data_IF_277295898420
#
_entry.id   IF_277295898420
#
_cell.length_a   1.000
_cell.length_b   1.000
_cell.length_c   1.000
_cell.angle_alpha   90.00
_cell.angle_beta   90.00
_cell.angle_gamma   90.00
#
_symmetry.space_group_name_H-M   'P 1'
#
loop_
_entity.id
_entity.type
_entity.pdbx_description
1 polymer ?
#
# COMPACT_ATOMS: atom_id res chain seq x y z
N UNK A 1 20.12 -28.43 13.09
CA UNK A 1 21.44 -28.43 12.58
C UNK A 1 21.78 -27.22 13.56
N UNK A 2 23.03 -27.00 13.88
CA UNK A 2 23.15 -25.40 14.09
C UNK A 2 24.08 -24.69 13.16
N UNK A 3 23.89 -23.38 13.31
CA UNK A 3 24.28 -22.45 12.22
C UNK A 3 25.87 -22.57 13.50
N UNK A 4 26.82 -22.60 12.51
CA UNK A 4 28.15 -22.75 12.52
C UNK A 4 28.82 -21.61 13.08
N UNK A 5 28.55 -20.23 13.19
CA UNK A 5 28.73 -18.37 13.42
C UNK A 5 28.45 -18.33 14.73
N UNK A 6 26.91 -18.68 14.77
CA UNK A 6 26.03 -18.41 16.21
C UNK A 6 25.79 -19.49 17.23
N UNK A 7 25.96 -20.99 16.70
CA UNK A 7 25.67 -21.70 17.36
C UNK A 7 24.26 -21.90 17.42
N UNK A 8 23.44 -21.32 17.25
CA UNK A 8 21.96 -21.28 17.20
C UNK A 8 21.37 -22.41 16.31
N UNK A 9 20.11 -22.73 16.99
CA UNK A 9 19.26 -23.83 15.78
C UNK A 9 19.02 -23.19 14.71
N UNK A 10 19.34 -23.75 13.57
CA UNK A 10 18.74 -23.61 12.43
C UNK A 10 18.12 -24.50 11.87
N UNK A 11 17.74 -24.28 10.52
CA UNK A 11 17.02 -25.34 9.13
C UNK A 11 17.71 -24.65 8.29
N UNK A 12 18.36 -25.48 7.78
CA UNK A 12 19.14 -25.59 5.94
C UNK A 12 18.58 -26.25 5.06
N UNK A 13 18.97 -25.92 4.06
CA UNK A 13 18.45 -26.69 2.60
C UNK A 13 19.93 -27.75 2.75
N UNK A 14 19.63 -28.76 2.17
CA UNK A 14 20.31 -29.83 1.64
C UNK A 14 21.71 -29.10 0.97
N UNK A 15 22.96 -29.56 0.72
CA UNK A 15 23.98 -28.24 0.01
C UNK A 15 23.66 -28.57 -1.23
N UNK A 16 22.85 -30.25 -1.98
CA UNK A 16 23.14 -30.58 -3.14
C UNK A 16 22.11 -29.23 -3.86
N UNK A 17 20.76 -29.21 -3.41
CA UNK A 17 19.97 -27.93 -3.67
C UNK A 17 20.74 -26.67 -4.29
N UNK A 18 21.75 -27.06 -4.83
CA UNK A 18 22.73 -25.19 -5.48
C UNK A 18 22.24 -24.50 -6.76
N UNK A 19 20.83 -25.26 -7.08
CA UNK A 19 20.26 -24.36 -7.60
C UNK A 19 18.71 -23.82 -7.44
N UNK A 20 18.26 -22.26 -8.43
CA UNK A 20 17.06 -21.76 -8.10
C UNK A 20 16.15 -23.10 -8.00
N UNK A 21 16.17 -23.51 -9.08
CA UNK A 21 14.68 -24.53 -9.78
C UNK A 21 15.18 -25.97 -8.18
N UNK A 22 16.11 -26.13 -8.63
CA UNK A 22 16.10 -27.43 -7.53
C UNK A 22 15.80 -27.09 -5.94
N UNK A 23 16.02 -25.85 -5.23
CA UNK A 23 15.62 -25.47 -4.00
C UNK A 23 14.22 -25.32 -3.57
N UNK A 24 13.60 -24.55 -4.87
CA UNK A 24 12.26 -24.31 -5.13
C UNK A 24 11.05 -25.41 -5.45
N UNK A 25 11.52 -26.64 -6.07
CA UNK A 25 11.05 -27.30 -6.31
C UNK A 25 10.90 -28.73 -5.20
N UNK A 26 12.27 -28.79 -3.89
CA UNK A 26 11.94 -29.17 -2.94
C UNK A 26 11.17 -28.88 -1.97
N UNK A 27 11.55 -27.74 -2.26
CA UNK A 27 10.71 -26.74 -0.84
C UNK A 27 9.39 -27.34 -1.06
N UNK A 28 8.32 -26.54 -2.79
CA UNK A 28 6.88 -26.94 -2.90
C UNK A 28 6.98 -28.18 -2.64
N UNK A 29 7.43 -29.38 -2.61
CA UNK A 29 7.19 -30.58 -2.38
C UNK A 29 6.94 -30.88 -0.88
N UNK A 30 7.74 -30.68 0.04
CA UNK A 30 7.83 -30.40 1.23
C UNK A 30 6.79 -29.69 1.97
N UNK A 31 6.02 -28.43 1.24
CA UNK A 31 5.35 -27.55 1.80
C UNK A 31 3.27 -28.31 1.21
N UNK A 32 3.67 -29.02 0.02
CA UNK A 32 2.53 -29.71 -0.36
C UNK A 32 2.27 -30.96 0.40
N UNK A 33 3.39 -31.22 1.05
CA UNK A 33 3.34 -32.98 2.07
C UNK A 33 3.07 -32.26 3.34
N UNK A 34 3.24 -31.23 3.47
CA UNK A 34 2.95 -30.15 5.06
C UNK A 34 0.92 -29.95 5.07
N UNK A 35 1.28 -29.55 3.91
CA UNK A 35 -0.64 -28.81 3.44
C UNK A 35 -1.53 -30.22 3.45
N UNK A 36 -0.98 -30.92 2.79
CA UNK A 36 -2.40 -32.28 2.66
C UNK A 36 -1.97 -33.23 3.99
N UNK A 37 -1.15 -33.09 5.12
CA UNK A 37 -1.45 -32.96 6.63
C UNK A 37 -2.06 -32.32 7.55
N UNK A 38 -2.41 -31.37 6.77
CA UNK A 38 -3.32 -30.40 7.43
C UNK A 38 -2.06 -29.92 8.77
N UNK A 39 -1.14 -29.90 8.85
CA UNK A 39 0.11 -29.61 9.74
C UNK A 39 0.31 -28.53 10.49
N UNK A 40 0.14 -27.47 9.54
CA UNK A 40 0.07 -25.98 9.78
C UNK A 40 -0.94 -25.03 8.83
N UNK A 41 -1.79 -24.65 9.80
CA UNK A 41 -3.10 -23.81 9.23
C UNK A 41 -2.29 -22.68 8.41
N UNK A 42 -1.05 -22.34 8.37
CA UNK A 42 -0.47 -21.24 7.13
C UNK A 42 -1.44 -21.61 5.72
N UNK A 43 -0.64 -22.81 5.53
CA UNK A 43 -1.03 -23.58 4.84
C UNK A 43 -2.29 -23.45 3.97
N UNK A 44 -3.08 -23.37 4.67
CA UNK A 44 -4.77 -23.78 4.30
C UNK A 44 -4.74 -22.68 3.38
N UNK A 45 -4.09 -21.13 3.08
CA UNK A 45 -4.37 -19.96 2.43
C UNK A 45 -3.58 -20.17 0.65
N UNK A 46 -3.71 -21.42 0.42
CA UNK A 46 -2.50 -22.41 -0.38
C UNK A 46 -3.35 -20.91 -1.99
N UNK A 47 -3.30 -20.15 -2.73
CA UNK A 47 -3.19 -19.17 -3.96
C UNK A 47 -2.92 -20.10 -5.35
N UNK A 48 -1.83 -21.05 -5.28
CA UNK A 48 -0.78 -20.64 -6.22
C UNK A 48 -0.71 -19.57 -6.83
N UNK A 49 -0.12 -19.01 -6.19
CA UNK A 49 1.01 -17.25 -6.17
C UNK A 49 2.04 -17.94 -5.43
N UNK A 50 3.33 -17.64 -6.13
CA UNK A 50 4.20 -17.69 -5.46
C UNK A 50 4.93 -15.84 -4.87
N UNK A 51 5.69 -16.27 -3.99
CA UNK A 51 6.95 -14.89 -3.46
C UNK A 51 8.25 -15.31 -4.22
N UNK A 52 9.09 -14.80 -3.80
CA UNK A 52 10.39 -14.98 -4.20
C UNK A 52 10.83 -14.40 -3.06
N UNK A 53 11.86 -15.51 -2.69
CA UNK A 53 12.87 -15.85 -1.72
C UNK A 53 14.38 -14.67 -2.20
N UNK A 54 14.49 -13.74 -1.46
CA UNK A 54 15.90 -13.05 -1.93
C UNK A 54 16.88 -12.51 -0.66
N UNK A 55 17.78 -12.67 -0.97
CA UNK A 55 19.34 -11.99 0.11
C UNK A 55 19.50 -10.59 -0.59
N UNK A 56 19.26 -9.73 0.50
CA UNK A 56 19.74 -8.22 -0.37
C UNK A 56 18.72 -7.63 -1.33
N UNK A 57 19.15 -6.47 -1.97
CA UNK A 57 18.30 -5.84 -3.31
C UNK A 57 17.42 -6.40 -4.03
N UNK A 58 16.85 -7.53 -3.93
CA UNK A 58 16.11 -8.68 -4.52
C UNK A 58 16.39 -8.72 -6.11
N UNK A 59 17.68 -8.43 -6.26
CA UNK A 59 18.05 -8.49 -7.94
C UNK A 59 18.54 -10.11 -8.07
N UNK A 60 18.19 -10.94 -7.23
CA UNK A 60 18.49 -12.63 -7.60
C UNK A 60 17.40 -13.28 -6.94
N UNK A 61 16.37 -14.04 -7.23
CA UNK A 61 15.75 -14.84 -5.94
C UNK A 61 16.53 -16.26 -5.84
N UNK A 62 16.88 -16.50 -4.40
CA UNK A 62 17.50 -18.09 -3.87
C UNK A 62 16.26 -18.93 -4.29
N UNK A 63 15.25 -18.73 -4.52
CA UNK A 63 14.13 -19.86 -4.51
C UNK A 63 12.85 -19.10 -4.62
N UNK A 64 11.80 -19.79 -5.34
CA UNK A 64 10.51 -18.89 -5.14
C UNK A 64 9.25 -20.01 -4.39
N UNK A 65 8.79 -19.33 -3.17
CA UNK A 65 7.78 -20.02 -2.22
C UNK A 65 6.41 -19.85 -2.63
N UNK A 66 5.17 -20.68 -2.30
CA UNK A 66 3.97 -20.40 -2.35
C UNK A 66 3.98 -19.36 -1.61
N UNK A 67 3.28 -18.36 -1.50
CA UNK A 67 2.82 -17.25 -0.50
C UNK A 67 2.06 -17.95 0.44
N UNK A 68 1.33 -19.09 1.11
CA UNK A 68 0.67 -19.28 2.38
C UNK A 68 1.59 -19.82 2.84
N UNK A 69 3.31 -20.16 2.77
CA UNK A 69 4.03 -20.72 3.25
C UNK A 69 5.23 -19.71 4.00
N UNK A 70 4.99 -18.51 3.38
CA UNK A 70 5.77 -17.31 3.83
C UNK A 70 5.67 -17.25 5.15
N UNK A 71 4.79 -16.82 5.79
CA UNK A 71 5.09 -16.36 6.81
C UNK A 71 5.28 -17.86 8.27
N UNK A 72 5.15 -18.97 7.62
CA UNK A 72 5.72 -20.27 8.26
C UNK A 72 7.48 -19.86 8.66
N UNK A 73 7.98 -19.83 7.50
CA UNK A 73 8.99 -19.58 7.41
C UNK A 73 9.74 -18.46 7.77
N UNK A 74 9.19 -17.36 7.97
CA UNK A 74 9.53 -16.10 8.39
C UNK A 74 10.02 -14.93 6.80
N UNK A 75 9.85 -15.61 5.80
CA UNK A 75 10.48 -15.51 4.86
C UNK A 75 10.21 -13.44 4.27
N UNK A 76 10.69 -13.27 3.79
CA UNK A 76 10.58 -11.23 4.22
C UNK A 76 9.56 -11.27 2.40
N UNK A 77 8.38 -10.86 3.11
CA UNK A 77 7.10 -10.40 2.01
C UNK A 77 7.72 -9.13 1.46
N UNK A 78 7.15 -8.64 0.26
CA UNK A 78 7.34 -7.48 -0.31
C UNK A 78 5.72 -7.20 -1.15
N UNK A 79 5.25 -6.30 -0.60
CA UNK A 79 4.10 -5.77 -1.39
C UNK A 79 4.03 -4.23 -1.84
N UNK A 80 2.84 -3.70 -2.35
CA UNK A 80 3.07 -2.00 -3.16
C UNK A 80 1.56 -2.01 -2.33
N UNK A 81 1.95 -0.48 -2.09
CA UNK A 81 0.60 0.34 -1.74
C UNK A 81 0.46 1.82 -2.28
N UNK A 82 -0.53 2.26 -2.55
CA UNK A 82 -0.66 3.76 -3.36
C UNK A 82 -1.49 4.44 -3.14
N UNK A 83 -1.20 5.53 -2.64
CA UNK A 83 -2.42 6.58 -1.99
C UNK A 83 -2.67 7.84 -3.72
N UNK A 84 -3.96 7.24 -3.30
CA UNK A 84 -4.45 7.97 -4.59
C UNK A 84 -5.01 9.56 -3.68
N UNK A 85 -4.97 10.45 -4.32
CA UNK A 85 -5.22 11.66 -3.66
C UNK A 85 -5.38 12.77 -4.87
N UNK A 86 -6.03 13.91 -4.16
CA UNK A 86 -6.35 15.00 -5.95
C UNK A 86 -6.93 16.58 -4.72
N UNK A 87 -6.43 17.91 -5.04
CA UNK A 87 -6.28 19.16 -4.37
C UNK A 87 -7.68 19.44 -4.90
N UNK A 88 -8.78 19.66 -3.70
CA UNK A 88 -9.83 20.64 -4.10
C UNK A 88 -10.19 21.69 -4.28
N UNK A 89 -9.60 22.25 -5.25
CA UNK A 89 -9.19 24.02 -5.55
C UNK A 89 -10.74 24.81 -5.18
N UNK A 90 -11.79 24.22 -4.76
CA UNK A 90 -12.94 24.88 -4.74
C UNK A 90 -13.51 26.49 -4.35
N UNK A 91 -12.35 26.17 -2.66
CA UNK A 91 -12.47 27.03 -2.24
C UNK A 91 -11.59 28.55 -2.56
N UNK A 92 -10.62 28.83 -2.89
CA UNK A 92 -9.72 30.03 -3.27
C UNK A 92 -10.17 31.07 -4.39
N UNK A 93 -11.66 30.66 -4.90
CA UNK A 93 -12.48 31.89 -5.79
C UNK A 93 -13.06 33.00 -4.67
N UNK A 94 -13.63 32.75 -3.70
CA UNK A 94 -14.43 33.41 -2.64
C UNK A 94 -13.45 34.09 -1.95
N UNK A 95 -11.97 34.52 -2.26
CA UNK A 95 -11.18 35.21 -1.42
C UNK A 95 -10.95 36.64 -2.11
N UNK A 96 -11.02 36.80 -3.46
CA UNK A 96 -10.54 37.76 -4.31
C UNK A 96 -12.17 38.68 -4.61
N UNK A 97 -11.96 39.67 -4.43
CA UNK A 97 -13.26 40.23 -4.53
C UNK A 97 -14.24 40.54 -4.23
N UNK A 98 -14.43 41.35 -3.39
CA UNK A 98 -15.88 42.17 -2.75
C UNK A 98 -15.17 43.67 -2.00
N UNK A 99 -14.86 44.27 -2.99
CA UNK A 99 -15.43 45.57 -3.12
C UNK A 99 -15.94 46.07 -4.01
N UNK A 100 -17.84 46.61 -3.75
CA UNK A 100 -18.45 46.97 -4.21
C UNK A 100 -18.73 47.15 -5.80
N UNK A 101 -20.03 46.62 -5.86
CA UNK A 101 -21.15 47.63 -6.61
C UNK A 101 -22.44 46.92 -6.53
N UNK A 102 -23.59 48.03 -6.36
CA UNK A 102 -24.98 47.02 -6.40
C UNK A 102 -25.78 47.50 -7.56
N UNK A 103 -26.33 46.06 -7.69
CA UNK A 103 -27.01 46.02 -8.65
C UNK A 103 -28.16 45.04 -8.78
N UNK A 104 -29.41 45.25 -8.45
CA UNK A 104 -30.77 44.48 -8.80
C UNK A 104 -31.13 43.40 -10.54
N UNK A 105 -30.96 42.16 -10.38
CA UNK A 105 -32.12 41.74 -10.96
C UNK A 105 -32.58 39.94 -10.84
N UNK A 106 -33.84 39.78 -11.17
CA UNK A 106 -34.08 37.92 -10.85
C UNK A 106 -33.91 38.09 -12.55
N UNK A 107 -33.15 36.11 -12.62
CA UNK A 107 -33.38 35.40 -13.76
C UNK A 107 -33.18 34.16 -13.34
N UNK A 108 -34.10 33.59 -14.05
CA UNK A 108 -34.05 31.81 -14.01
C UNK A 108 -32.66 31.12 -13.80
N UNK A 109 -32.94 29.77 -13.32
CA UNK A 109 -31.61 28.91 -13.25
C UNK A 109 -31.94 27.84 -13.73
N UNK A 110 -30.95 27.69 -15.24
CA UNK A 110 -30.79 26.18 -15.32
C UNK A 110 -29.27 25.91 -14.90
N UNK A 111 -28.99 25.49 -14.25
CA UNK A 111 -27.75 24.71 -13.70
C UNK A 111 -26.63 24.31 -14.88
N UNK A 112 -25.91 24.42 -15.39
CA UNK A 112 -25.07 24.15 -15.83
C UNK A 112 -23.63 23.85 -14.86
N UNK A 113 -22.89 23.05 -15.48
CA UNK A 113 -21.76 22.24 -14.97
C UNK A 113 -20.68 23.89 -14.84
N UNK A 114 -20.58 23.80 -13.66
CA UNK A 114 -19.28 25.28 -13.82
C UNK A 114 -17.45 24.84 -14.15
N UNK A 115 -17.57 25.24 -15.00
CA UNK A 115 -16.11 25.32 -15.58
C UNK A 115 -14.82 24.69 -14.69
N UNK A 116 -14.55 23.45 -15.03
CA UNK A 116 -13.64 22.51 -14.41
C UNK A 116 -12.26 23.40 -14.43
N UNK A 117 -11.47 23.76 -13.34
CA UNK A 117 -10.27 24.48 -13.55
C UNK A 117 -9.10 23.36 -13.18
N UNK A 118 -8.45 23.97 -14.49
CA UNK A 118 -7.33 23.58 -14.27
C UNK A 118 -6.15 24.24 -13.84
N UNK A 119 -5.92 24.73 -12.88
CA UNK A 119 -4.61 25.15 -12.12
C UNK A 119 -4.19 23.95 -12.06
N UNK A 120 -2.63 24.13 -12.28
CA UNK A 120 -1.35 22.78 -12.64
C UNK A 120 -1.11 23.14 -11.06
N UNK A 121 -0.95 22.45 -10.26
CA UNK A 121 -0.57 22.87 -8.45
C UNK A 121 0.94 22.52 -8.75
N UNK A 122 1.79 23.87 -9.25
CA UNK A 122 3.00 23.59 -10.21
C UNK A 122 4.41 24.26 -8.68
N UNK A 123 3.95 25.10 -8.20
CA UNK A 123 4.29 25.93 -7.03
C UNK A 123 4.37 25.42 -5.30
N UNK A 124 3.24 24.88 -4.82
CA UNK A 124 2.91 24.55 -3.71
C UNK A 124 3.25 23.20 -3.07
N UNK A 125 4.31 22.99 -1.92
CA UNK A 125 4.40 21.48 -1.82
C UNK A 125 3.11 20.75 -0.76
N UNK A 126 2.43 20.13 -0.81
CA UNK A 126 1.65 19.23 -0.88
C UNK A 126 1.03 19.64 0.62
N UNK A 127 1.82 19.56 1.61
CA UNK A 127 1.85 19.54 3.24
C UNK A 127 1.41 20.85 3.69
N UNK A 128 1.27 21.90 2.24
CA UNK A 128 0.97 23.50 2.56
C UNK A 128 -0.46 23.93 2.38
N UNK A 129 -1.31 23.09 1.56
CA UNK A 129 -2.71 23.03 1.13
C UNK A 129 -3.06 22.98 3.34
N UNK A 130 -5.03 23.52 3.42
CA UNK A 130 -5.62 22.93 4.61
C UNK A 130 -5.56 21.41 4.15
N UNK A 131 -5.74 20.72 5.26
CA UNK A 131 -5.85 19.13 5.37
C UNK A 131 -7.26 19.25 5.27
N UNK A 132 -8.29 19.86 4.70
CA UNK A 132 -9.59 19.83 4.48
C UNK A 132 -10.04 19.90 3.17
N UNK A 133 -9.18 20.51 2.50
CA UNK A 133 -9.07 20.02 0.69
C UNK A 133 -8.30 19.55 0.29
N UNK A 134 -7.07 18.88 0.85
CA UNK A 134 -6.82 17.56 -0.01
C UNK A 134 -7.91 16.35 0.41
N UNK A 135 -8.04 15.81 -0.48
CA UNK A 135 -9.01 14.52 -0.37
C UNK A 135 -8.07 13.39 -0.94
N UNK A 136 -8.31 12.53 -0.24
CA UNK A 136 -7.75 11.21 -0.21
C UNK A 136 -8.98 9.64 -0.83
N UNK A 137 -8.62 9.28 -1.54
CA UNK A 137 -9.18 8.11 -1.99
C UNK A 137 -9.24 6.90 -1.51
N UNK A 138 -10.15 6.22 -0.63
CA UNK A 138 -9.86 4.81 0.03
C UNK A 138 -10.36 3.98 -0.12
N UNK A 139 -9.59 3.03 -0.98
CA UNK A 139 -10.86 1.48 -1.21
C UNK A 139 -11.63 0.45 0.45
N UNK A 140 -12.80 -0.11 0.10
CA UNK A 140 -13.40 -0.70 0.62
C UNK A 140 -13.05 -2.10 0.74
N UNK A 141 -12.16 -2.90 1.02
CA UNK A 141 -11.95 -4.39 0.73
C UNK A 141 -13.25 -5.06 0.45
N UNK A 142 -13.01 -5.71 -0.51
CA UNK A 142 -14.29 -7.05 -0.45
C UNK A 142 -14.67 -8.05 0.55
N UNK A 143 -15.76 -8.43 0.81
CA UNK A 143 -16.30 -9.18 2.20
C UNK A 143 -16.12 -10.20 1.59
N UNK A 144 -15.50 -10.89 0.62
CA UNK A 144 -15.03 -11.96 -0.40
C UNK A 144 -13.29 -12.52 0.25
N UNK A 145 -12.60 -11.31 0.67
CA UNK A 145 -10.97 -11.05 0.56
C UNK A 145 -10.93 -12.10 1.90
N UNK A 146 -9.93 -13.05 1.67
CA UNK A 146 -9.53 -13.87 2.75
C UNK A 146 -9.01 -13.29 4.31
N UNK A 147 -8.46 -12.10 3.89
CA UNK A 147 -8.05 -11.37 5.12
C UNK A 147 -8.52 -9.98 5.07
N UNK A 148 -8.67 -9.69 6.46
CA UNK A 148 -9.60 -7.86 6.19
C UNK A 148 -10.53 -7.87 5.68
N UNK A 149 -11.54 -8.43 5.62
CA UNK A 149 -12.53 -8.48 4.35
C UNK A 149 -13.37 -6.97 5.12
N UNK A 150 -14.02 -5.93 4.18
CA UNK A 150 -14.78 -4.71 4.80
C UNK A 150 -13.89 -3.62 5.46
N UNK A 151 -12.41 -4.03 5.34
CA UNK A 151 -11.46 -2.97 6.02
C UNK A 151 -11.24 -1.79 5.03
N UNK A 152 -10.63 -0.28 5.89
CA UNK A 152 -10.38 0.38 4.28
C UNK A 152 -8.90 0.04 4.23
N UNK A 153 -8.63 0.58 3.04
CA UNK A 153 -7.40 0.13 2.63
C UNK A 153 -6.85 1.22 1.97
N UNK A 154 -5.72 1.31 1.01
CA UNK A 154 -5.03 2.94 0.26
C UNK A 154 -5.91 2.48 -1.22
N UNK A 155 -5.63 3.32 -2.13
CA UNK A 155 -7.02 3.06 -3.49
C UNK A 155 -6.60 1.73 -4.26
N UNK A 156 -4.95 1.22 -4.09
CA UNK A 156 -4.62 0.44 -4.74
C UNK A 156 -3.80 -0.35 -3.69
N UNK A 157 -3.32 -1.71 -3.65
CA UNK A 157 -2.76 -2.63 -2.45
C UNK A 157 -2.33 -4.02 -2.68
N UNK A 158 -1.00 -4.35 -3.27
CA UNK A 158 -1.08 -5.66 -3.67
C UNK A 158 0.27 -6.59 -3.17
N UNK A 159 0.02 -7.77 -2.97
CA UNK A 159 1.40 -8.40 -2.73
C UNK A 159 2.53 -8.42 -3.87
N UNK A 160 3.49 -8.03 -3.57
CA UNK A 160 4.77 -8.22 -5.15
C UNK A 160 5.28 -10.16 -5.14
N UNK A 161 4.10 -10.54 -6.39
CA UNK A 161 4.44 -11.91 -6.90
C UNK A 161 6.03 -12.21 -7.51
N UNK A 162 6.37 -13.85 -7.48
CA UNK A 162 7.95 -13.58 -7.89
C UNK A 162 7.72 -13.36 -9.36
N UNK A 163 8.87 -12.21 -10.18
CA UNK A 163 8.65 -12.27 -11.40
C UNK A 163 8.55 -10.52 -11.77
N UNK A 164 7.78 -10.14 -10.78
CA UNK A 164 6.92 -8.52 -10.54
C UNK A 164 8.15 -7.46 -9.86
N UNK A 165 8.39 -6.65 -10.57
CA UNK A 165 9.09 -5.50 -10.12
C UNK A 165 7.90 -4.23 -9.49
N UNK A 166 8.42 -3.35 -8.04
CA UNK A 166 7.15 -3.34 -7.75
C UNK A 166 6.53 -1.95 -8.52
N UNK A 167 7.16 -1.18 -9.49
CA UNK A 167 6.27 -0.77 -10.18
C UNK A 167 5.09 -1.17 -11.09
N UNK A 168 5.75 -2.09 -12.01
CA UNK A 168 5.08 -3.00 -12.53
C UNK A 168 3.08 -4.03 -11.85
N UNK A 169 4.19 -3.92 -10.73
CA UNK A 169 2.89 -4.75 -9.56
C UNK A 169 2.28 -3.11 -9.37
N UNK A 170 2.74 -2.05 -8.90
CA UNK A 170 1.69 -0.77 -8.72
C UNK A 170 0.99 -0.37 -9.67
N UNK A 171 1.15 -0.50 -11.11
CA UNK A 171 0.32 -0.29 -12.45
C UNK A 171 -0.57 -1.11 -12.18
N UNK A 172 -0.60 -2.69 -12.40
CA UNK A 172 -1.45 -3.53 -12.30
C UNK A 172 -2.48 -3.18 -11.34
N UNK A 173 -2.27 -3.14 -10.01
CA UNK A 173 -2.86 -2.72 -8.95
C UNK A 173 -3.58 -1.70 -8.88
N UNK A 174 -3.54 -0.98 -9.49
CA UNK A 174 -4.42 0.46 -10.04
C UNK A 174 -5.13 -0.18 -10.62
N UNK A 175 -4.70 -0.54 -11.88
CA UNK A 175 -5.40 -0.79 -13.38
C UNK A 175 -7.11 -1.93 -12.19
N UNK A 176 -6.50 -3.04 -11.44
CA UNK A 176 -7.31 -4.19 -11.30
C UNK A 176 -8.47 -3.70 -10.26
N UNK A 177 -8.11 -2.93 -9.13
CA UNK A 177 -8.49 -2.45 -7.95
C UNK A 177 -9.32 -1.01 -7.81
N UNK A 178 -8.53 -0.69 -9.00
CA UNK A 178 -9.56 1.33 -8.94
C UNK A 178 -9.58 1.33 -10.29
N UNK A 179 -9.71 0.58 -11.35
CA UNK A 179 -9.77 0.93 -12.89
C UNK A 179 -9.18 2.38 -13.18
N UNK A 180 -7.54 2.93 -12.68
CA UNK A 180 -6.28 3.87 -13.13
C UNK A 180 -6.45 3.62 -14.96
N UNK A 181 -6.53 4.40 -15.58
CA UNK A 181 -6.34 4.47 -16.80
C UNK A 181 -4.66 4.37 -17.24
N UNK A 182 -4.18 4.05 -17.69
CA UNK A 182 -2.42 3.84 -18.19
C UNK A 182 -2.12 5.35 -18.27
N UNK A 183 -2.98 6.30 -18.83
CA UNK A 183 -2.44 7.48 -19.12
C UNK A 183 -2.56 8.74 -17.73
N UNK A 184 -2.92 7.83 -16.77
CA UNK A 184 -2.81 8.57 -15.09
C UNK A 184 -1.34 8.21 -14.47
N UNK A 185 -1.06 6.97 -14.62
CA UNK A 185 -0.18 6.41 -13.91
C UNK A 185 1.43 6.68 -14.54
N UNK A 186 1.00 7.63 -15.56
CA UNK A 186 2.74 8.26 -16.02
C UNK A 186 3.28 9.21 -14.90
N UNK A 187 1.77 9.48 -13.70
CA UNK A 187 2.26 10.57 -12.54
C UNK A 187 2.59 9.76 -11.70
N UNK A 188 2.60 8.47 -11.53
CA UNK A 188 2.69 7.15 -10.56
C UNK A 188 4.13 7.75 -9.76
N UNK A 189 4.38 7.76 -8.29
CA UNK A 189 5.99 8.29 -8.40
C UNK A 189 6.07 7.51 -7.05
N UNK A 190 7.35 6.70 -6.94
CA UNK A 190 7.60 5.94 -5.70
C UNK A 190 8.43 6.86 -4.78
N UNK A 191 8.06 6.56 -3.66
CA UNK A 191 7.94 7.84 -2.83
C UNK A 191 8.77 7.37 -1.35
N UNK A 192 8.35 6.00 -0.89
CA UNK A 192 9.31 5.10 0.52
C UNK A 192 8.67 4.29 0.50
N UNK A 193 9.79 3.23 1.26
CA UNK A 193 9.43 2.30 1.55
C UNK A 193 9.89 1.50 2.84
N UNK A 194 8.83 0.90 3.34
CA UNK A 194 8.40 0.89 4.75
C UNK A 194 9.05 -0.67 5.15
N UNK A 195 9.21 -1.50 6.47
CA UNK A 195 9.74 -2.50 6.42
C UNK A 195 9.75 -2.34 8.47
N UNK A 196 8.78 -3.82 8.70
CA UNK A 196 8.47 -4.10 9.56
C UNK A 196 8.34 -5.56 9.68
N UNK A 197 7.90 -5.82 11.28
CA UNK A 197 7.81 -7.44 11.55
C UNK A 197 6.60 -7.73 12.40
N UNK A 198 5.47 -8.76 12.12
CA UNK A 198 4.68 -8.52 13.07
C UNK A 198 4.65 -10.51 13.13
N UNK A 199 3.65 -11.19 14.39
CA UNK A 199 3.40 -12.21 14.51
C UNK A 199 2.20 -12.60 14.32
N UNK A 200 1.83 -13.52 13.71
CA UNK A 200 0.31 -14.03 13.81
C UNK A 200 0.14 -15.54 13.89
N UNK A 201 -0.94 -16.40 14.17
CA UNK A 201 -0.88 -17.69 14.07
C UNK A 201 -0.22 -18.57 13.30
N UNK A 202 -0.07 -18.08 11.94
CA UNK A 202 0.61 -18.30 10.70
C UNK A 202 2.05 -18.63 11.28
N UNK A 203 2.33 -18.07 12.00
CA UNK A 203 4.12 -17.74 12.18
C UNK A 203 4.45 -16.11 12.02
N UNK A 204 5.53 -15.78 11.62
CA UNK A 204 6.57 -14.48 11.63
C UNK A 204 6.07 -14.26 10.31
N UNK A 205 5.98 -12.45 9.97
CA UNK A 205 5.77 -11.88 9.14
C UNK A 205 6.48 -10.66 8.68
N UNK A 206 8.00 -10.91 8.10
CA UNK A 206 8.70 -10.02 8.12
C UNK A 206 8.15 -9.13 6.37
N UNK A 207 8.13 -7.87 6.78
CA UNK A 207 7.53 -7.16 5.39
C UNK A 207 8.06 -6.10 4.83
N UNK A 208 7.49 -5.89 3.62
CA UNK A 208 8.66 -4.63 3.28
C UNK A 208 7.70 -4.25 2.22
N UNK A 209 7.19 -3.20 2.23
CA UNK A 209 5.97 -2.20 1.30
C UNK A 209 6.52 -0.73 0.71
N UNK A 210 6.60 -1.01 -0.56
CA UNK A 210 6.64 -0.32 -1.54
C UNK A 210 5.74 0.95 -1.69
N UNK A 211 5.75 1.81 -1.73
CA UNK A 211 4.84 3.31 -1.41
C UNK A 211 4.99 3.94 -2.41
N UNK A 212 3.83 4.18 -2.72
CA UNK A 212 3.95 5.17 -4.18
C UNK A 212 2.69 6.11 -4.02
N UNK A 213 2.89 7.70 -4.34
CA UNK A 213 1.77 8.85 -4.47
C UNK A 213 1.63 8.76 -5.86
N UNK A 214 -0.08 9.06 -6.03
CA UNK A 214 -0.92 9.39 -7.15
C UNK A 214 -1.55 10.26 -7.27
N UNK A 215 -1.42 11.33 -8.01
CA UNK A 215 -2.03 12.53 -7.93
C UNK A 215 -3.57 12.31 -9.00
N UNK A 216 -4.43 12.46 -8.97
CA UNK A 216 -5.33 12.10 -9.80
C UNK A 216 -5.97 13.44 -10.17
N UNK A 217 -6.85 13.25 -11.18
CA UNK A 217 -8.04 14.34 -11.87
C UNK A 217 -8.69 14.20 -10.48
N UNK A 218 -9.61 15.57 -10.79
CA UNK A 218 -10.77 15.57 -9.02
C UNK A 218 -12.41 15.30 -9.64
N UNK A 219 -12.03 14.94 -11.46
CA UNK A 219 -13.36 14.10 -11.91
C UNK A 219 -13.19 13.11 -11.69
N UNK A 220 -11.68 11.75 -11.42
CA UNK A 220 -11.65 10.45 -11.11
C UNK A 220 -12.59 10.37 -10.44
N UNK A 221 -12.80 9.12 -11.04
CA UNK A 221 -13.96 7.84 -10.05
C UNK A 221 -13.51 6.89 -10.01
N UNK A 222 -12.93 6.35 -8.90
CA UNK A 222 -12.06 4.92 -9.44
C UNK A 222 -13.32 3.66 -8.97
N UNK A 223 -13.07 2.65 -9.64
CA UNK A 223 -14.06 1.26 -9.89
C UNK A 223 -13.36 -0.20 -9.69
N UNK A 224 -13.81 -1.03 -8.89
CA UNK A 224 -13.16 -1.92 -8.55
C UNK A 224 -13.38 -2.93 -10.02
N UNK A 225 -12.33 -3.49 -10.76
CA UNK A 225 -12.36 -4.45 -11.91
C UNK A 225 -12.50 -5.54 -11.93
N UNK A 226 -11.79 -6.45 -10.37
CA UNK A 226 -11.67 -7.44 -10.63
C UNK A 226 -12.50 -8.17 -9.14
N UNK A 227 -13.19 -7.43 -8.77
CA UNK A 227 -13.62 -7.72 -7.42
C UNK A 227 -12.86 -7.67 -5.66
N UNK A 228 -11.94 -7.44 -5.87
CA UNK A 228 -11.12 -7.05 -4.63
C UNK A 228 -11.11 -6.00 -4.18
N UNK A 229 -11.82 -5.05 -4.74
CA UNK A 229 -12.75 -4.00 -3.62
C UNK A 229 -14.43 -3.74 -4.01
N UNK A 230 -15.01 -3.92 -2.60
CA UNK A 230 -16.47 -3.78 -2.97
C UNK A 230 -17.07 -2.70 -3.39
N UNK A 231 -16.07 -1.27 -2.61
CA UNK A 231 -16.82 0.45 -3.03
C UNK A 231 -14.95 1.28 -2.71
N UNK A 232 -15.55 2.51 -2.78
CA UNK A 232 -14.71 3.51 -2.31
C UNK A 232 -14.85 4.61 -1.88
N UNK A 233 -14.01 5.28 -0.67
CA UNK A 233 -14.48 6.39 -0.02
C UNK A 233 -13.89 7.23 -0.22
N UNK A 234 -14.29 8.93 -0.52
CA UNK A 234 -13.50 9.77 -0.86
C UNK A 234 -13.73 10.82 0.57
N UNK A 235 -12.43 11.07 1.32
CA UNK A 235 -11.97 11.81 2.72
C UNK A 235 -11.05 12.37 2.46
N UNK A 236 -10.91 13.45 3.54
CA UNK A 236 -10.35 14.89 3.12
C UNK A 236 -9.03 14.29 4.24
N UNK A 237 -7.64 14.61 4.02
CA UNK A 237 -6.64 14.49 4.83
C UNK A 237 -7.04 14.68 6.53
N UNK A 238 -7.40 15.88 6.58
CA UNK A 238 -8.19 16.29 7.79
C UNK A 238 -8.93 14.97 8.62
N UNK A 239 -9.61 14.21 7.97
CA UNK A 239 -10.65 12.71 8.31
C UNK A 239 -9.41 11.63 8.35
N UNK A 240 -8.83 11.19 7.68
CA UNK A 240 -7.73 10.75 7.23
C UNK A 240 -7.12 10.63 8.67
N UNK A 241 -6.66 11.77 8.88
CA UNK A 241 -5.56 11.39 10.37
C UNK A 241 -6.55 10.94 11.69
N UNK A 242 -7.70 11.30 11.91
CA UNK A 242 -8.44 10.27 13.02
C UNK A 242 -8.68 9.13 12.52
N UNK A 243 -9.27 8.75 11.20
CA UNK A 243 -9.59 7.37 10.60
C UNK A 243 -8.26 6.16 10.54
N UNK A 244 -7.56 6.79 10.73
CA UNK A 244 -5.96 5.09 10.23
C UNK A 244 -5.90 5.21 12.14
N UNK A 245 -6.02 5.79 13.45
CA UNK A 245 -6.63 5.37 14.43
C UNK A 245 -7.83 4.00 14.53
N UNK A 246 -8.87 4.31 13.45
CA UNK A 246 -9.55 3.34 13.71
C UNK A 246 -9.37 1.23 13.48
N UNK A 247 -10.28 1.21 14.24
CA UNK A 247 -10.68 -0.21 14.25
C UNK A 247 -11.35 -1.11 12.61
N UNK A 248 -11.32 -0.21 11.68
CA UNK A 248 -11.93 -0.15 10.76
C UNK A 248 -10.79 -0.16 9.75
N UNK A 249 -9.51 0.43 9.59
CA UNK A 249 -8.63 0.50 9.03
C UNK A 249 -7.70 -1.06 8.44
N UNK A 250 -7.29 -1.16 7.46
CA UNK A 250 -6.50 -2.38 7.62
C UNK A 250 -4.64 -1.82 8.26
N UNK A 251 -4.47 -2.71 9.04
CA UNK A 251 -3.27 -1.62 9.86
C UNK A 251 -1.90 -1.59 9.05
N UNK A 252 -1.47 -2.14 8.53
CA UNK A 252 -0.44 -2.04 7.37
C UNK A 252 -0.85 -0.76 6.19
N UNK A 253 -2.06 -0.83 5.98
CA UNK A 253 -2.69 0.66 5.17
C UNK A 253 -2.70 1.71 5.73
N UNK A 254 -2.99 1.83 6.97
CA UNK A 254 -3.05 2.95 8.32
C UNK A 254 -1.49 3.11 8.26
N UNK A 255 -0.49 2.61 8.80
CA UNK A 255 0.90 2.55 8.31
C UNK A 255 1.41 3.17 7.42
N UNK A 256 1.06 3.09 5.73
CA UNK A 256 1.43 3.29 4.42
C UNK A 256 0.89 5.33 4.29
N UNK A 257 -0.38 5.01 5.20
CA UNK A 257 -0.98 6.40 5.18
C UNK A 257 -0.61 7.13 6.14
N UNK A 258 0.20 6.84 7.77
CA UNK A 258 0.99 7.76 8.52
C UNK A 258 1.88 7.93 7.89
N UNK A 259 3.03 7.24 7.43
CA UNK A 259 4.04 7.61 6.20
C UNK A 259 3.67 9.14 5.33
N UNK A 260 2.77 8.52 4.84
CA UNK A 260 2.26 10.02 3.50
C UNK A 260 1.96 11.19 4.54
N UNK A 261 1.36 11.21 5.83
CA UNK A 261 1.10 12.42 6.61
C UNK A 261 2.47 12.74 7.14
N UNK A 262 3.76 11.94 7.22
CA UNK A 262 4.73 12.71 8.13
C UNK A 262 5.59 12.98 6.63
N UNK A 263 5.79 12.38 5.38
CA UNK A 263 6.70 12.86 4.12
C UNK A 263 5.90 14.31 3.90
N UNK A 264 4.24 14.23 3.72
CA UNK A 264 3.65 15.40 3.19
C UNK A 264 3.73 16.90 4.53
N UNK A 265 4.52 16.24 5.71
CA UNK A 265 3.59 17.05 6.58
C UNK A 265 2.40 17.99 7.57
N UNK A 266 1.44 17.24 6.91
CA UNK A 266 0.30 17.06 7.98
C UNK A 266 0.10 16.22 9.27
N UNK A 267 1.36 16.02 9.52
CA UNK A 267 1.50 15.73 11.00
C UNK A 267 2.89 16.49 10.83
N UNK A 268 3.51 17.27 11.83
CA UNK A 268 4.96 17.95 12.35
C UNK A 268 5.79 17.05 12.40
N UNK A 269 6.97 16.74 11.66
CA UNK A 269 7.64 15.67 12.45
C UNK A 269 8.36 16.19 13.64
N UNK A 270 8.60 17.61 13.64
CA UNK A 270 9.56 18.37 14.82
C UNK A 270 8.45 18.15 16.05
N UNK A 271 7.41 18.18 15.66
CA UNK A 271 6.11 18.74 16.96
C UNK A 271 5.86 16.91 17.12
N UNK A 272 5.92 16.24 16.91
CA UNK A 272 5.53 14.79 17.29
C UNK A 272 6.59 14.04 18.55
N UNK A 273 6.42 13.43 19.73
CA UNK A 273 7.73 13.46 20.46
C UNK A 273 7.79 12.17 20.22
N UNK A 274 7.21 10.85 19.37
CA UNK A 274 6.80 9.28 19.22
C UNK A 274 7.61 9.80 18.07
N UNK A 275 7.29 10.48 16.58
CA UNK A 275 8.21 10.40 15.32
C UNK A 275 9.46 9.59 14.77
N UNK A 276 10.25 9.73 16.13
CA UNK A 276 11.62 8.79 16.26
C UNK A 276 11.59 7.21 16.29
N UNK A 277 10.46 7.27 17.72
CA UNK A 277 10.17 6.09 17.90
C UNK A 277 9.43 5.11 16.67
N UNK A 278 8.76 5.78 15.78
CA UNK A 278 8.02 5.39 15.24
C UNK A 278 8.43 5.01 13.61
N UNK A 279 9.10 6.03 13.32
CA UNK A 279 10.31 5.89 12.21
C UNK A 279 11.03 4.92 12.52
N UNK A 280 11.61 4.09 13.62
CA UNK A 280 12.36 3.16 13.73
C UNK A 280 11.57 2.07 13.42
N UNK A 281 10.08 1.92 14.10
CA UNK A 281 9.54 0.48 13.95
C UNK A 281 8.94 0.26 12.31
N UNK A 282 8.87 1.61 11.90
CA UNK A 282 8.56 1.88 10.08
C UNK A 282 9.17 1.17 9.66
N UNK A 283 11.15 0.91 9.75
CA UNK A 283 12.22 1.28 8.78
C UNK A 283 13.23 0.19 9.64
N UNK A 284 12.37 -1.04 10.09
CA UNK A 284 13.02 -2.12 10.84
C UNK A 284 14.75 -2.55 9.37
N UNK A 285 15.36 -2.66 10.11
CA UNK A 285 16.75 -3.74 9.05
C UNK A 285 16.69 -4.93 9.05
N UNK A 286 15.69 -5.34 8.12
CA UNK A 286 16.20 -6.98 8.27
C UNK A 286 17.77 -7.73 7.76
N UNK A 287 18.43 -8.30 8.65
CA UNK A 287 20.16 -8.91 8.17
C UNK A 287 20.41 -9.04 6.82
N UNK A 288 19.30 -9.63 6.15
CA UNK A 288 19.41 -9.89 4.93
C UNK A 288 18.89 -9.75 3.79
N UNK A 289 18.04 -8.21 4.07
CA UNK A 289 17.67 -7.47 3.10
C UNK A 289 17.95 -5.85 3.18
#
# INVERSE_FOLDING_TARGET
MVQPDTGERCITLHPSLNTFDARSSAIGDVMLDLRSKKTFKALDGWRNEDYGVYIGDRQQPLLRLERSASSLLGVVRYGVHVNGYFINCSSELNGINNSKANGSSMGNSKSQPSPICKVSAGARLLGEYDPSTVMMWLGVRSLNKPTWPGMLDNIAAGGLTFGLDALSCAHKECQEEASVPEELLSTLTSVSRLSYVFEDERGVCPQVEYCFDLELPCDFVPVGADGEVDSFQLVSIAEVKELIFSDRFKANSALVILDFLYRHKFIDPLSDPRHAEIQSLMHMKFEFD
#
